data_IF_390311102490
#
_entry.id   IF_390311102490
#
_cell.length_a   1.000
_cell.length_b   1.000
_cell.length_c   1.000
_cell.angle_alpha   90.00
_cell.angle_beta   90.00
_cell.angle_gamma   90.00
#
_symmetry.space_group_name_H-M   'P 1'
#
loop_
_entity.id
_entity.type
_entity.pdbx_description
1 polymer ?
#
# COMPACT_ATOMS: atom_id res chain seq x y z
N UNK A 1 10.06 -17.17 -2.36
CA UNK A 1 8.73 -16.32 -2.87
C UNK A 1 9.55 -15.39 -2.50
N UNK A 2 9.87 -14.20 -3.29
CA UNK A 2 10.91 -12.89 -3.61
C UNK A 2 10.50 -11.81 -2.07
N UNK A 3 11.72 -11.45 -1.84
CA UNK A 3 11.48 -10.12 -0.81
C UNK A 3 11.26 -8.82 -1.68
N UNK A 4 9.98 -8.38 -1.44
CA UNK A 4 9.86 -7.38 -2.32
C UNK A 4 10.60 -6.08 -1.75
N UNK A 5 10.90 -6.14 -0.52
CA UNK A 5 11.87 -5.27 -0.34
C UNK A 5 13.65 -5.22 -0.49
N UNK A 6 13.90 -6.38 -1.04
CA UNK A 6 14.94 -6.57 -1.49
C UNK A 6 15.08 -6.30 -3.09
N UNK A 7 13.73 -6.30 -3.72
CA UNK A 7 13.43 -5.92 -5.10
C UNK A 7 13.74 -4.39 -5.19
N UNK A 8 13.14 -3.72 -4.26
CA UNK A 8 12.81 -2.40 -4.26
C UNK A 8 14.35 -1.66 -3.78
N UNK A 9 15.29 -2.10 -2.50
CA UNK A 9 16.12 -1.92 -2.10
C UNK A 9 17.22 -1.55 -3.25
N UNK A 10 17.02 -2.96 -4.31
CA UNK A 10 18.11 -3.35 -4.99
C UNK A 10 17.89 -4.06 -6.46
N UNK A 11 16.74 -3.22 -7.24
CA UNK A 11 16.29 -3.82 -8.07
C UNK A 11 17.21 -4.21 -9.20
N UNK A 12 18.18 -3.85 -9.63
CA UNK A 12 19.67 -4.13 -10.54
C UNK A 12 20.22 -5.45 -10.26
N UNK A 13 20.63 -5.36 -8.76
CA UNK A 13 21.03 -6.41 -8.46
C UNK A 13 19.57 -8.41 -8.55
N UNK A 14 18.73 -7.94 -7.95
CA UNK A 14 17.74 -8.75 -8.15
C UNK A 14 17.54 -9.40 -9.76
N UNK A 15 17.71 -8.35 -10.61
CA UNK A 15 17.25 -8.18 -12.08
C UNK A 15 18.35 -9.43 -12.36
N UNK A 16 19.63 -9.03 -12.23
CA UNK A 16 21.18 -9.60 -13.07
C UNK A 16 20.43 -10.97 -12.56
N UNK A 17 20.16 -11.64 -11.09
CA UNK A 17 20.22 -12.82 -10.35
C UNK A 17 18.75 -13.52 -11.29
N UNK A 18 17.91 -12.52 -11.94
CA UNK A 18 16.50 -13.37 -12.15
C UNK A 18 16.97 -13.56 -13.79
N UNK A 19 17.55 -12.77 -14.50
CA UNK A 19 18.25 -12.83 -15.85
C UNK A 19 19.42 -14.18 -16.17
N UNK A 20 19.55 -14.59 -15.66
CA UNK A 20 20.87 -15.76 -14.96
C UNK A 20 19.37 -17.03 -15.53
N UNK A 21 17.93 -17.03 -15.10
CA UNK A 21 17.21 -17.66 -15.39
C UNK A 21 16.29 -17.37 -16.69
N UNK A 22 15.99 -16.36 -16.79
CA UNK A 22 14.92 -15.94 -17.52
C UNK A 22 15.86 -15.08 -18.58
N UNK A 23 15.17 -15.00 -20.00
CA UNK A 23 15.57 -13.91 -20.92
C UNK A 23 15.29 -12.22 -20.78
N UNK A 24 14.55 -12.33 -20.02
CA UNK A 24 13.87 -11.16 -19.79
C UNK A 24 12.80 -11.07 -18.14
N UNK A 25 12.83 -10.03 -17.49
CA UNK A 25 12.18 -9.76 -16.38
C UNK A 25 12.51 -8.31 -16.28
N UNK A 26 11.20 -7.63 -16.00
CA UNK A 26 10.95 -6.53 -15.47
C UNK A 26 10.16 -5.98 -14.30
N UNK A 27 10.77 -5.73 -13.50
CA UNK A 27 10.52 -4.91 -12.63
C UNK A 27 9.58 -3.60 -12.07
N UNK A 28 9.56 -2.87 -13.22
CA UNK A 28 9.26 -1.45 -13.46
C UNK A 28 7.73 -1.35 -12.53
N UNK A 29 7.07 -2.84 -13.29
CA UNK A 29 5.46 -2.55 -12.74
C UNK A 29 5.76 -3.04 -11.23
N UNK A 30 6.34 -3.90 -10.77
CA UNK A 30 5.99 -4.35 -9.37
C UNK A 30 6.69 -3.04 -8.02
N UNK A 31 7.70 -2.42 -8.83
CA UNK A 31 7.96 -1.35 -8.27
C UNK A 31 7.04 -0.19 -8.27
N UNK A 32 6.70 0.16 -9.76
CA UNK A 32 5.35 1.24 -9.42
C UNK A 32 4.29 1.07 -8.06
N UNK A 33 3.86 -0.43 -8.78
CA UNK A 33 2.71 -0.76 -7.56
C UNK A 33 3.46 -0.80 -5.82
N UNK A 34 4.30 -0.99 -5.52
CA UNK A 34 4.80 -1.10 -4.60
C UNK A 34 5.47 0.53 -4.22
N UNK A 35 5.25 1.37 -5.00
CA UNK A 35 5.53 2.97 -4.69
C UNK A 35 4.28 3.41 -4.10
N UNK A 36 3.61 3.10 -5.00
CA UNK A 36 1.72 3.58 -4.53
C UNK A 36 1.15 2.86 -3.29
N UNK A 37 1.36 1.56 -3.11
CA UNK A 37 1.11 1.19 -1.92
C UNK A 37 1.63 1.77 -0.81
N UNK A 38 3.26 1.90 -0.79
CA UNK A 38 4.07 2.90 0.26
C UNK A 38 3.53 4.36 0.71
N UNK A 39 2.49 5.20 -0.37
CA UNK A 39 1.68 6.36 -0.73
C UNK A 39 0.59 6.14 0.16
N UNK A 40 0.22 5.50 -0.16
CA UNK A 40 -1.58 4.85 0.37
C UNK A 40 -1.26 4.69 1.38
N UNK A 41 -0.69 3.90 2.50
CA UNK A 41 -1.21 2.95 3.51
C UNK A 41 -0.61 4.62 4.78
N UNK A 42 0.14 5.30 4.66
CA UNK A 42 0.20 6.70 5.70
C UNK A 42 -0.74 7.77 5.70
N UNK A 43 -1.54 7.66 4.17
CA UNK A 43 -2.72 8.51 3.95
C UNK A 43 -3.66 8.11 4.28
N UNK A 44 -3.98 6.92 4.29
CA UNK A 44 -5.37 6.52 4.98
C UNK A 44 -4.97 6.28 6.32
N UNK A 45 -4.06 5.99 6.97
CA UNK A 45 -3.81 6.10 8.24
C UNK A 45 -4.43 7.40 8.79
N UNK A 46 -3.38 8.31 8.25
CA UNK A 46 -3.45 9.64 8.46
C UNK A 46 -5.21 10.11 8.51
N UNK A 47 -6.16 9.81 7.40
CA UNK A 47 -7.26 10.05 7.72
C UNK A 47 -8.51 9.16 8.44
N UNK A 48 -8.07 7.70 8.44
CA UNK A 48 -8.36 6.54 10.01
C UNK A 48 -8.33 7.82 11.08
N UNK A 49 -6.77 8.18 11.51
CA UNK A 49 -6.64 9.24 12.84
C UNK A 49 -7.76 10.37 13.21
N UNK A 50 -7.71 11.12 11.61
CA UNK A 50 -8.82 12.29 11.65
C UNK A 50 -10.31 11.81 11.96
N UNK A 51 -10.69 10.83 11.45
CA UNK A 51 -11.81 10.61 11.46
C UNK A 51 -12.09 10.01 12.80
N UNK A 52 -11.17 9.01 13.62
CA UNK A 52 -11.40 8.32 14.89
C UNK A 52 -11.42 10.10 15.97
N UNK A 53 -10.75 10.65 15.62
CA UNK A 53 -10.17 12.11 16.73
C UNK A 53 -11.35 12.62 16.73
N UNK A 54 -12.27 13.31 15.48
CA UNK A 54 -13.30 14.05 15.13
C UNK A 54 -14.41 13.53 15.13
N UNK A 55 -14.55 12.10 15.45
CA UNK A 55 -15.69 10.93 15.85
C UNK A 55 -16.05 11.22 17.16
N UNK A 56 -14.55 11.07 17.87
CA UNK A 56 -14.59 11.53 19.29
C UNK A 56 -15.11 12.71 19.82
N UNK A 57 -14.99 13.46 19.11
CA UNK A 57 -15.58 15.00 19.28
C UNK A 57 -16.76 15.44 19.56
N UNK A 58 -17.74 14.26 18.54
CA UNK A 58 -18.93 14.54 18.22
C UNK A 58 -19.91 14.06 19.81
N UNK A 59 -20.21 13.82 20.65
CA UNK A 59 -20.65 13.02 21.49
C UNK A 59 -20.87 14.48 22.60
N UNK A 60 -19.44 15.20 22.79
CA UNK A 60 -19.42 16.31 23.62
C UNK A 60 -20.09 17.67 22.64
N UNK A 61 -19.63 17.46 21.42
CA UNK A 61 -20.36 18.83 20.78
C UNK A 61 -21.97 18.38 21.15
N UNK A 62 -22.59 17.21 20.98
CA UNK A 62 -23.94 17.28 21.06
C UNK A 62 -24.49 17.97 22.73
N UNK A 63 -23.58 17.29 23.23
CA UNK A 63 -23.41 17.51 24.65
C UNK A 63 -23.76 19.21 25.00
N UNK A 64 -23.17 19.46 24.56
CA UNK A 64 -22.87 21.30 24.50
C UNK A 64 -24.60 22.09 23.39
N UNK A 65 -25.05 21.09 22.98
CA UNK A 65 -25.87 21.71 22.07
C UNK A 65 -25.50 22.08 20.79
N UNK A 66 -24.33 22.29 20.25
CA UNK A 66 -24.02 21.99 19.02
C UNK A 66 -24.28 21.31 17.75
N UNK A 67 -24.63 22.08 16.65
CA UNK A 67 -24.68 21.53 15.28
C UNK A 67 -23.66 20.99 15.18
N UNK A 68 -24.12 19.25 15.19
CA UNK A 68 -22.52 18.59 14.56
C UNK A 68 -23.16 18.31 12.84
N UNK A 69 -24.18 18.76 12.15
CA UNK A 69 -24.48 18.40 10.75
C UNK A 69 -23.54 18.63 9.94
N UNK A 70 -22.68 19.89 10.35
CA UNK A 70 -21.52 19.69 9.25
C UNK A 70 -20.20 18.85 9.45
N UNK A 71 -19.80 18.36 11.12
CA UNK A 71 -18.92 17.48 11.12
C UNK A 71 -19.61 15.86 10.86
N UNK A 72 -20.75 15.49 10.73
CA UNK A 72 -20.97 14.30 10.67
C UNK A 72 -20.61 14.75 8.72
N UNK A 73 -20.99 15.53 7.90
CA UNK A 73 -20.92 15.82 6.49
C UNK A 73 -19.43 15.44 6.53
N UNK A 74 -18.42 15.95 7.13
CA UNK A 74 -16.73 15.88 6.76
C UNK A 74 -16.23 14.51 7.25
N UNK A 75 -17.38 13.80 8.57
CA UNK A 75 -17.11 12.56 8.51
C UNK A 75 -17.46 11.49 7.58
N UNK A 76 -18.45 11.75 6.59
CA UNK A 76 -19.19 10.99 5.42
C UNK A 76 -18.24 11.27 4.35
N UNK A 77 -16.97 12.51 4.15
CA UNK A 77 -16.61 12.35 3.17
C UNK A 77 -15.01 11.50 3.33
N UNK A 78 -14.77 11.99 4.73
CA UNK A 78 -13.28 11.33 5.04
C UNK A 78 -13.62 9.93 4.86
N UNK A 79 -14.47 9.19 4.90
CA UNK A 79 -15.24 7.58 5.20
C UNK A 79 -15.18 7.09 3.57
N UNK A 80 -15.73 8.38 2.50
CA UNK A 80 -15.48 8.16 1.30
C UNK A 80 -14.43 8.00 0.78
N UNK A 81 -13.31 8.96 1.01
CA UNK A 81 -11.83 8.81 0.83
C UNK A 81 -11.08 7.30 1.54
N UNK A 82 -11.53 7.52 2.69
CA UNK A 82 -11.14 6.36 3.30
C UNK A 82 -11.27 4.79 2.29
N UNK A 83 -12.45 4.58 2.11
CA UNK A 83 -12.92 3.68 1.15
C UNK A 83 -12.61 3.41 -0.34
N UNK A 84 -12.15 4.75 -0.81
CA UNK A 84 -11.56 4.58 -2.21
C UNK A 84 -9.94 4.21 -2.29
N UNK A 85 -9.62 4.72 -1.06
CA UNK A 85 -8.06 4.54 -0.74
C UNK A 85 -7.70 3.03 -0.79
N UNK A 86 -8.66 2.39 0.70
CA UNK A 86 -8.56 1.31 0.50
C UNK A 86 -8.70 0.06 -0.29
N UNK A 87 -9.59 0.47 -1.67
CA UNK A 87 -9.83 -0.09 -2.87
C UNK A 87 -8.82 -0.08 -3.70
N UNK A 88 -7.88 1.31 -3.78
CA UNK A 88 -6.48 1.65 -4.43
C UNK A 88 -5.56 0.56 -3.87
N UNK A 89 -5.66 0.37 -2.44
CA UNK A 89 -4.78 -0.20 -1.65
C UNK A 89 -4.59 -1.77 -2.06
N UNK A 90 -6.17 -2.68 -2.03
CA UNK A 90 -6.23 -3.80 -2.19
C UNK A 90 -5.72 -3.83 -3.95
N UNK A 91 -6.12 -3.14 -4.65
CA UNK A 91 -5.68 -3.34 -6.13
C UNK A 91 -4.17 -3.55 -6.16
N UNK A 92 -3.13 -2.02 -5.49
CA UNK A 92 -2.36 -2.58 -5.42
C UNK A 92 -1.53 -3.74 -5.15
N UNK A 93 -2.04 -4.20 -3.67
CA UNK A 93 -1.31 -5.58 -2.67
C UNK A 93 -2.13 -6.66 -4.04
N UNK A 94 -2.91 -6.83 -4.53
CA UNK A 94 -3.68 -7.90 -5.49
C UNK A 94 -2.36 -7.59 -7.30
N UNK A 95 -1.61 -6.93 -7.44
CA UNK A 95 -1.26 -6.67 -8.60
C UNK A 95 0.15 -7.10 -8.05
N UNK A 96 0.85 -6.67 -6.90
CA UNK A 96 1.99 -6.92 -6.81
C UNK A 96 1.53 -8.62 -6.54
N UNK A 97 0.83 -9.15 -5.43
CA UNK A 97 0.72 -10.66 -5.34
C UNK A 97 0.65 -11.59 -6.78
N UNK A 98 -0.20 -10.98 -7.89
CA UNK A 98 -0.21 -11.73 -8.85
C UNK A 98 1.53 -11.08 -10.03
N UNK A 99 1.67 -10.25 -9.84
CA UNK A 99 3.22 -10.08 -10.38
C UNK A 99 4.20 -11.35 -9.92
N UNK A 100 4.09 -11.40 -8.86
CA UNK A 100 5.20 -12.51 -7.70
C UNK A 100 4.80 -13.87 -7.67
N UNK A 101 3.09 -13.60 -7.86
CA UNK A 101 3.42 -15.37 -8.38
C UNK A 101 3.63 -16.03 -9.66
N UNK A 102 3.45 -14.76 -10.86
CA UNK A 102 3.94 -15.32 -11.97
C UNK A 102 5.49 -15.24 -11.79
N UNK A 103 6.39 -15.07 -11.27
CA UNK A 103 7.67 -15.29 -11.08
C UNK A 103 8.19 -16.68 -10.96
N UNK A 104 9.33 -17.06 -11.46
CA UNK A 104 9.63 -18.51 -10.86
C UNK A 104 10.04 -18.33 -9.70
N UNK A 105 9.86 -19.81 -8.88
CA UNK A 105 10.72 -19.79 -7.68
C UNK A 105 12.83 -20.11 -7.67
N UNK A 106 13.04 -18.92 -7.14
CA UNK A 106 14.58 -18.59 -6.99
C UNK A 106 14.65 -19.14 -5.76
N UNK A 107 15.83 -20.02 -5.98
CA UNK A 107 16.34 -20.60 -4.69
C UNK A 107 16.85 -19.10 -3.83
N UNK A 108 16.56 -18.83 -2.51
CA UNK A 108 17.13 -18.02 -1.76
C UNK A 108 19.13 -17.82 -1.98
N UNK A 109 19.49 -18.93 -2.05
CA UNK A 109 21.19 -18.82 -2.56
C UNK A 109 21.56 -17.96 -3.75
N UNK A 110 20.28 -17.85 -4.42
CA UNK A 110 20.72 -17.14 -6.14
C UNK A 110 20.28 -16.00 -5.81
N UNK A 111 19.50 -15.40 -4.82
CA UNK A 111 18.85 -14.28 -4.40
C UNK A 111 19.66 -13.76 -3.18
N UNK A 112 19.97 -14.22 -2.19
CA UNK A 112 21.23 -13.47 -1.38
C UNK A 112 22.17 -13.51 -1.56
N UNK A 113 22.78 -14.16 -1.80
CA UNK A 113 24.08 -14.32 -2.72
C UNK A 113 23.72 -12.81 -3.13
N UNK A 114 23.24 -12.05 -3.88
CA UNK A 114 23.39 -10.94 -4.38
C UNK A 114 23.11 -9.69 -3.75
N UNK A 115 23.02 -9.96 -1.91
CA UNK A 115 22.18 -9.10 -1.52
C UNK A 115 23.18 -9.57 0.11
#
# INVERSE_FOLDING_TARGET
MLDINLIRENPEAVRKALLKRLDEVDFTDLIDWDTRRRKLIPEIDALREKRNKVSAQIPAMKKEGKDTSDVQDEMREVSDRIKALDSDLSEAEGQIRAILEELPNIPADDVVAGG
#
